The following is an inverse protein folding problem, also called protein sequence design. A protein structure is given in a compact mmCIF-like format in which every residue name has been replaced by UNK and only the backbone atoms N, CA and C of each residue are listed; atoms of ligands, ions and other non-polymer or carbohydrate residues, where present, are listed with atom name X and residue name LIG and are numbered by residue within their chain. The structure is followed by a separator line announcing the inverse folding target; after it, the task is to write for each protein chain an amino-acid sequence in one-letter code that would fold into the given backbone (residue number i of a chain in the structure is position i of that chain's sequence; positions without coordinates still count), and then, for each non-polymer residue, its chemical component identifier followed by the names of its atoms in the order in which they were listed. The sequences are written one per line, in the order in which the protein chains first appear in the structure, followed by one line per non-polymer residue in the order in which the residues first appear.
data_IF_393890640936
#
_entry.id   IF_393890640936
#
_cell.length_a   1.000
_cell.length_b   1.000
_cell.length_c   1.000
_cell.angle_alpha   90.00
_cell.angle_beta   90.00
_cell.angle_gamma   90.00
#
_symmetry.space_group_name_H-M   'P 1'
#
loop_
_entity.id
_entity.type
_entity.pdbx_description
1 polymer ?
#
# COMPACT_ATOMS: atom_id res chain seq x y z
N UNK A 1 34.35 20.34 6.63
CA UNK A 1 33.09 20.99 7.48
C UNK A 1 32.69 21.49 6.05
N UNK A 2 31.40 20.27 6.19
CA UNK A 2 30.07 20.44 4.95
C UNK A 2 29.99 21.94 5.62
N UNK A 3 30.31 23.22 4.09
CA UNK A 3 29.29 24.86 4.95
C UNK A 3 27.80 24.78 4.36
N UNK A 4 26.92 25.47 4.54
CA UNK A 4 25.39 25.61 4.43
C UNK A 4 24.78 24.11 3.79
N UNK A 5 24.90 23.23 4.87
CA UNK A 5 24.12 22.21 5.03
C UNK A 5 23.32 22.00 6.27
N UNK A 6 22.21 21.37 6.13
CA UNK A 6 21.40 21.12 7.21
C UNK A 6 20.31 19.98 7.39
N UNK A 7 20.61 18.99 8.57
CA UNK A 7 20.16 17.67 8.30
C UNK A 7 18.93 18.25 9.39
N UNK A 8 18.01 17.61 9.45
CA UNK A 8 16.51 17.61 10.12
C UNK A 8 16.10 16.15 10.60
N UNK A 9 15.69 16.42 11.48
CA UNK A 9 14.94 14.46 11.86
C UNK A 9 13.57 14.52 12.62
N UNK A 10 13.13 13.81 11.68
CA UNK A 10 11.27 13.71 12.04
C UNK A 10 11.53 12.81 13.58
N UNK A 11 10.37 12.55 13.70
CA UNK A 11 9.65 11.54 14.78
C UNK A 11 10.65 10.13 14.40
N UNK A 12 10.47 9.47 13.40
CA UNK A 12 10.17 8.03 13.20
C UNK A 12 11.47 7.70 13.64
N UNK A 13 12.89 8.13 13.05
CA UNK A 13 14.27 7.37 13.29
C UNK A 13 15.07 8.66 13.55
N UNK A 14 14.67 9.32 15.31
CA UNK A 14 16.10 9.83 15.63
C UNK A 14 16.92 9.77 15.45
N UNK A 15 17.70 8.51 16.00
CA UNK A 15 19.13 7.88 16.16
C UNK A 15 19.57 7.55 14.54
N UNK A 16 19.11 7.28 13.21
CA UNK A 16 19.18 7.21 12.34
C UNK A 16 20.19 8.93 12.07
N UNK A 17 18.79 9.93 12.46
CA UNK A 17 19.31 10.98 11.74
C UNK A 17 20.57 11.75 12.93
N UNK A 18 21.03 11.20 13.95
CA UNK A 18 22.28 11.66 14.84
C UNK A 18 23.37 10.83 14.46
N UNK A 19 23.15 9.49 14.15
CA UNK A 19 24.02 8.60 13.24
C UNK A 19 24.68 9.46 12.15
N UNK A 20 23.45 9.82 10.72
CA UNK A 20 24.01 10.32 10.15
C UNK A 20 24.94 11.52 10.19
N UNK A 21 23.97 12.88 10.85
CA UNK A 21 25.09 14.20 11.22
C UNK A 21 26.53 13.72 11.96
N UNK A 22 26.31 12.87 12.76
CA UNK A 22 27.69 12.49 13.48
C UNK A 22 28.86 11.83 12.45
N UNK A 23 28.93 11.46 11.43
CA UNK A 23 28.96 11.21 9.98
C UNK A 23 29.53 12.16 9.20
N UNK A 24 28.96 12.74 8.98
CA UNK A 24 28.76 14.23 8.35
C UNK A 24 29.55 15.22 8.90
N UNK A 25 29.90 15.14 10.25
CA UNK A 25 30.76 15.94 11.24
C UNK A 25 29.62 17.08 11.10
N UNK A 26 28.23 17.42 11.18
CA UNK A 26 27.17 18.34 11.03
C UNK A 26 26.42 18.19 12.65
N UNK A 27 26.09 18.84 13.57
CA UNK A 27 24.96 19.21 14.09
C UNK A 27 23.72 19.01 13.82
N UNK A 28 22.79 18.38 14.26
CA UNK A 28 21.31 18.05 13.94
C UNK A 28 20.62 18.90 14.44
N UNK A 29 20.08 19.99 12.94
CA UNK A 29 19.52 21.01 13.52
C UNK A 29 18.10 21.08 14.24
N UNK A 30 17.74 22.26 15.42
CA UNK A 30 16.83 22.02 16.22
C UNK A 30 15.50 22.36 15.68
N UNK A 31 14.49 21.68 16.08
CA UNK A 31 12.95 21.81 16.00
C UNK A 31 12.43 21.16 17.07
N UNK A 32 11.42 21.70 17.08
CA UNK A 32 10.34 20.98 18.07
C UNK A 32 9.15 20.47 16.93
N UNK A 33 8.98 19.04 17.01
CA UNK A 33 7.97 18.26 16.48
C UNK A 33 6.69 17.43 17.42
N UNK A 34 5.23 18.04 17.44
CA UNK A 34 4.30 17.68 18.29
C UNK A 34 3.33 17.46 17.74
N UNK A 35 2.50 17.36 18.57
CA UNK A 35 0.70 16.98 19.07
C UNK A 35 0.18 18.10 19.61
N UNK A 36 -0.56 19.02 18.64
CA UNK A 36 -1.88 19.03 19.48
C UNK A 36 -2.45 18.34 19.93
N UNK A 37 -3.43 19.02 20.99
CA UNK A 37 -4.26 18.23 21.72
C UNK A 37 -5.44 17.43 20.87
N UNK A 38 -5.74 18.33 19.57
CA UNK A 38 -6.71 17.74 18.97
C UNK A 38 -5.90 16.53 18.01
N UNK A 39 -4.40 16.39 18.28
CA UNK A 39 -4.23 15.18 17.07
C UNK A 39 -3.12 16.04 15.85
N UNK A 40 -3.54 17.08 15.69
CA UNK A 40 -2.54 17.92 14.36
C UNK A 40 -1.51 17.58 14.50
N UNK A 41 -0.30 17.75 13.86
CA UNK A 41 0.48 17.91 13.72
C UNK A 41 1.07 19.38 13.88
N UNK A 42 2.29 19.44 14.91
CA UNK A 42 2.90 21.08 14.94
C UNK A 42 4.44 20.85 14.74
N UNK A 43 4.79 21.54 14.47
CA UNK A 43 6.34 21.41 13.76
C UNK A 43 6.82 23.21 13.34
N UNK A 44 7.92 23.33 14.68
CA UNK A 44 8.74 24.53 14.43
C UNK A 44 10.33 24.38 13.97
N UNK A 45 10.50 25.06 13.05
CA UNK A 45 11.70 24.80 12.98
C UNK A 45 12.74 26.27 13.43
N UNK A 46 14.05 25.64 14.29
CA UNK A 46 14.29 26.50 15.19
C UNK A 46 15.58 27.17 14.84
N UNK A 47 16.49 26.75 14.00
CA UNK A 47 17.68 27.49 12.86
C UNK A 47 17.02 27.97 12.25
N UNK A 48 17.76 28.66 11.17
CA UNK A 48 17.98 29.16 10.51
C UNK A 48 18.33 28.34 8.86
N UNK A 49 17.21 28.15 7.84
CA UNK A 49 17.74 27.43 6.94
C UNK A 49 17.82 28.29 5.41
N UNK A 50 17.25 29.47 5.98
CA UNK A 50 18.05 31.02 4.64
C UNK A 50 18.82 29.97 3.67
N UNK A 51 18.91 29.89 2.07
CA UNK A 51 19.84 30.26 1.23
C UNK A 51 20.83 28.47 1.68
N UNK A 52 20.70 27.74 2.60
CA UNK A 52 20.67 26.48 2.53
C UNK A 52 20.32 25.54 2.47
N UNK A 53 21.01 24.11 1.99
CA UNK A 53 20.45 23.02 1.31
C UNK A 53 19.68 22.24 2.47
N UNK A 54 18.86 21.63 2.46
CA UNK A 54 18.12 21.20 3.36
C UNK A 54 17.96 19.60 3.19
N UNK A 55 18.47 18.77 4.23
CA UNK A 55 17.72 17.19 4.43
C UNK A 55 17.34 17.10 5.48
N UNK A 56 15.77 16.40 4.91
CA UNK A 56 14.88 16.09 6.04
C UNK A 56 14.68 14.36 6.17
N UNK A 57 15.12 13.98 7.71
CA UNK A 57 15.51 12.32 7.29
C UNK A 57 13.96 11.98 8.09
N UNK A 58 13.18 11.06 7.36
CA UNK A 58 12.01 10.81 8.23
C UNK A 58 12.18 9.41 6.80
N UNK A 59 11.21 8.14 8.23
CA UNK A 59 11.14 6.70 7.55
C UNK A 59 9.87 6.82 7.76
N UNK A 60 9.16 5.94 6.40
CA UNK A 60 7.69 5.33 6.75
C UNK A 60 7.51 4.29 7.55
N UNK A 61 7.43 4.50 8.64
CA UNK A 61 7.23 3.17 9.45
C UNK A 61 6.98 3.87 11.14
N UNK A 62 6.34 3.11 12.05
CA UNK A 62 4.95 3.28 13.13
C UNK A 62 4.04 4.03 13.14
N UNK A 63 3.82 5.71 12.97
CA UNK A 63 3.01 5.79 12.63
C UNK A 63 2.61 6.65 10.95
N UNK A 64 2.64 5.97 10.31
CA UNK A 64 3.31 5.91 8.60
C UNK A 64 2.27 7.29 8.57
N UNK A 65 1.17 7.57 8.61
CA UNK A 65 0.52 8.71 8.51
C UNK A 65 0.84 9.74 9.17
N UNK A 66 0.87 9.97 10.33
CA UNK A 66 1.36 11.12 11.19
C UNK A 66 2.82 11.68 10.58
N UNK A 67 3.79 10.28 10.60
CA UNK A 67 5.00 10.62 10.25
C UNK A 67 5.44 11.26 8.72
N UNK A 68 4.27 11.24 8.08
CA UNK A 68 4.47 11.80 6.24
C UNK A 68 3.61 12.82 6.51
N UNK A 69 3.02 13.25 7.27
CA UNK A 69 2.27 14.30 7.51
C UNK A 69 2.94 15.51 8.07
N UNK A 70 3.89 15.31 9.02
CA UNK A 70 5.20 15.90 10.05
C UNK A 70 5.80 15.90 8.72
N UNK A 71 6.75 14.62 7.63
CA UNK A 71 7.46 15.02 6.61
C UNK A 71 7.05 16.64 6.12
N UNK A 72 5.59 16.70 4.96
CA UNK A 72 5.31 17.28 4.51
C UNK A 72 5.25 19.02 4.94
N UNK A 73 4.96 18.56 6.27
CA UNK A 73 5.13 19.92 7.09
C UNK A 73 6.39 20.32 7.51
N UNK A 74 7.34 19.81 7.28
CA UNK A 74 8.56 19.96 7.42
C UNK A 74 9.21 20.62 6.14
N UNK A 75 9.10 19.78 5.44
CA UNK A 75 9.14 20.34 3.57
C UNK A 75 8.71 21.56 3.33
N UNK A 76 7.51 21.81 4.46
CA UNK A 76 6.93 23.27 3.52
C UNK A 76 7.38 24.66 4.06
N UNK A 77 7.22 24.25 5.57
CA UNK A 77 8.53 25.22 6.49
C UNK A 77 9.78 25.55 5.87
N UNK A 78 10.96 24.39 5.47
CA UNK A 78 11.86 24.79 5.08
C UNK A 78 11.70 25.58 3.88
N UNK A 79 11.10 25.04 2.78
CA UNK A 79 10.64 26.03 1.61
C UNK A 79 10.14 27.12 1.78
N UNK A 80 9.14 27.61 2.73
CA UNK A 80 8.67 29.24 3.25
C UNK A 80 9.71 30.02 4.40
N UNK A 81 10.62 28.99 4.70
CA UNK A 81 12.10 29.45 5.51
C UNK A 81 13.09 29.86 4.35
N UNK A 82 12.70 29.94 2.78
CA UNK A 82 13.55 30.47 1.92
C UNK A 82 14.95 29.46 1.87
N UNK A 83 14.67 27.97 2.25
CA UNK A 83 15.58 26.87 1.81
C UNK A 83 15.83 27.17 0.47
N UNK A 84 17.42 26.77 0.45
CA UNK A 84 17.73 26.74 -1.44
C UNK A 84 17.33 25.47 -2.34
N UNK A 85 17.07 24.55 -0.97
CA UNK A 85 17.18 23.08 -1.72
C UNK A 85 16.51 22.60 -0.41
N UNK A 86 15.30 21.65 -0.80
CA UNK A 86 14.51 20.74 0.23
C UNK A 86 14.79 19.35 -0.34
N UNK A 87 15.96 18.28 0.62
CA UNK A 87 15.88 16.81 0.03
C UNK A 87 15.32 16.23 1.11
N UNK A 88 13.83 15.43 0.76
CA UNK A 88 13.56 14.86 1.55
C UNK A 88 14.51 13.02 1.78
N UNK A 89 14.86 12.92 2.74
CA UNK A 89 15.76 11.53 2.99
C UNK A 89 14.52 10.74 3.50
N UNK A 90 14.06 9.35 2.75
CA UNK A 90 13.09 8.75 3.09
C UNK A 90 13.49 6.95 3.14
N UNK A 91 14.35 6.82 3.91
CA UNK A 91 14.63 5.19 3.97
C UNK A 91 13.96 4.40 3.74
N UNK A 92 12.69 4.38 4.19
CA UNK A 92 11.40 3.24 3.72
C UNK A 92 10.85 4.01 3.04
N UNK A 93 10.39 3.71 1.95
CA UNK A 93 9.18 4.91 1.23
C UNK A 93 7.82 4.19 1.67
N UNK A 94 7.20 5.32 2.27
CA UNK A 94 5.63 4.73 2.67
C UNK A 94 4.81 4.39 1.45
N UNK A 95 3.86 3.76 1.77
CA UNK A 95 2.44 3.37 0.69
C UNK A 95 3.41 2.55 -1.12
N UNK A 96 4.79 2.18 -0.44
CA UNK A 96 5.53 1.85 -1.60
C UNK A 96 5.01 0.29 -2.15
N UNK A 97 4.17 -0.38 -1.42
CA UNK A 97 3.68 -1.85 -1.56
C UNK A 97 2.35 -1.52 -1.98
N UNK A 98 1.79 -0.44 -2.14
CA UNK A 98 0.51 -0.48 -3.16
C UNK A 98 0.61 -0.19 -4.67
N UNK A 99 0.09 -1.37 -5.19
CA UNK A 99 0.28 -1.29 -6.55
C UNK A 99 -0.36 -0.11 -7.50
N UNK A 100 0.57 0.53 -8.33
CA UNK A 100 0.41 1.73 -9.25
C UNK A 100 -0.18 1.08 -10.10
N UNK A 101 -1.34 0.51 -10.60
CA UNK A 101 -1.41 0.20 -11.79
C UNK A 101 -1.65 1.17 -13.27
N UNK A 102 -0.98 1.44 -14.36
CA UNK A 102 -0.81 1.98 -14.94
C UNK A 102 -2.40 2.86 -15.61
N UNK A 103 -3.06 3.90 -14.80
CA UNK A 103 -3.82 4.52 -15.46
C UNK A 103 -3.88 4.57 -16.72
N UNK A 104 -4.72 4.17 -17.84
CA UNK A 104 -4.38 5.06 -19.02
C UNK A 104 -5.39 5.71 -19.44
N UNK A 105 -4.99 6.99 -19.52
CA UNK A 105 -6.29 8.48 -19.51
C UNK A 105 -7.53 8.57 -20.46
N UNK A 106 -7.30 7.11 -21.68
CA UNK A 106 -8.71 7.31 -22.32
C UNK A 106 -9.72 6.22 -21.24
N UNK A 107 -10.47 7.38 -20.43
CA UNK A 107 -11.63 7.02 -20.13
C UNK A 107 -12.65 5.99 -20.78
N UNK A 108 -13.45 5.29 -20.25
CA UNK A 108 -14.34 3.98 -20.21
C UNK A 108 -14.36 3.65 -22.02
N UNK A 109 -14.23 3.00 -22.53
CA UNK A 109 -14.75 2.81 -23.96
C UNK A 109 -16.45 3.01 -23.71
N UNK A 110 -16.67 3.81 -23.73
CA UNK A 110 -18.32 3.61 -24.42
C UNK A 110 -18.57 2.58 -25.05
N UNK A 111 -19.42 1.52 -24.67
CA UNK A 111 -19.69 0.32 -25.88
C UNK A 111 -20.26 1.04 -26.22
N UNK A 112 -19.54 0.80 -27.85
CA UNK A 112 -20.49 0.57 -28.90
C UNK A 112 -21.65 0.18 -29.11
N UNK A 113 -22.84 0.34 -29.29
CA UNK A 113 -23.53 -0.64 -29.29
C UNK A 113 -23.96 -0.88 -30.70
N UNK A 114 -23.14 -1.68 -31.59
CA UNK A 114 -22.74 -2.47 -32.56
C UNK A 114 -24.36 -2.59 -33.31
N UNK A 115 -25.41 -1.18 -34.07
CA UNK A 115 -26.22 -1.51 -34.52
C UNK A 115 -27.22 -0.38 -34.74
N UNK A 116 -26.13 1.10 -34.45
CA UNK A 116 -26.90 2.33 -34.74
C UNK A 116 -26.25 2.73 -35.91
N UNK A 117 -27.46 3.54 -36.85
CA UNK A 117 -26.82 4.63 -37.76
C UNK A 117 -25.43 5.66 -37.35
N UNK A 118 -24.73 5.88 -38.16
CA UNK A 118 -24.21 7.06 -37.90
C UNK A 118 -24.46 7.96 -38.55
N UNK A 119 -25.57 9.18 -37.85
CA UNK A 119 -26.12 10.36 -38.20
C UNK A 119 -25.40 11.73 -36.98
N UNK A 120 -24.23 12.00 -37.05
CA UNK A 120 -23.92 13.08 -36.53
C UNK A 120 -24.15 14.30 -37.86
N UNK A 121 -24.99 15.38 -36.95
CA UNK A 121 -24.90 16.64 -37.56
C UNK A 121 -24.13 17.64 -36.52
N UNK A 122 -23.11 18.13 -37.16
CA UNK A 122 -22.50 18.93 -36.13
C UNK A 122 -22.79 20.60 -36.44
N UNK A 123 -24.16 20.45 -35.42
CA UNK A 123 -24.48 21.79 -34.93
C UNK A 123 -25.35 21.71 -34.00
N UNK A 124 -24.24 21.76 -32.35
CA UNK A 124 -24.99 21.64 -31.17
C UNK A 124 -24.35 23.26 -30.34
N UNK A 125 -24.61 24.08 -30.81
CA UNK A 125 -24.99 25.72 -29.93
C UNK A 125 -26.34 26.12 -29.99
N UNK A 126 -27.06 25.60 -28.59
CA UNK A 126 -28.56 26.20 -28.89
C UNK A 126 -28.92 27.31 -29.19
N UNK A 127 -29.67 27.86 -30.29
CA UNK A 127 -29.54 29.27 -30.78
C UNK A 127 -30.26 29.88 -29.17
N UNK A 128 -30.09 31.62 -29.05
CA UNK A 128 -30.82 32.49 -28.28
C UNK A 128 -31.81 32.23 -28.60
N UNK A 129 -32.89 31.96 -27.56
CA UNK A 129 -34.16 32.44 -27.20
C UNK A 129 -34.42 33.70 -27.56
N UNK A 130 -34.65 34.34 -29.13
CA UNK A 130 -35.72 35.48 -29.06
C UNK A 130 -36.92 35.67 -29.04
N UNK A 131 -37.82 36.79 -28.41
CA UNK A 131 -39.01 36.79 -28.77
C UNK A 131 -39.64 36.66 -29.72
N UNK A 132 -40.44 35.55 -30.23
CA UNK A 132 -41.79 35.27 -31.35
C UNK A 132 -40.98 34.66 -32.41
N UNK A 133 -40.01 33.64 -32.03
CA UNK A 133 -39.34 32.97 -32.82
C UNK A 133 -39.55 31.50 -33.01
N UNK A 134 -39.73 30.54 -34.35
CA UNK A 134 -40.48 29.63 -34.12
C UNK A 134 -40.08 28.37 -32.89
N UNK A 135 -40.90 27.84 -32.22
CA UNK A 135 -40.52 26.92 -31.09
C UNK A 135 -40.07 25.62 -31.60
N UNK A 136 -39.10 25.28 -31.30
CA UNK A 136 -38.30 23.67 -31.24
C UNK A 136 -39.14 22.50 -31.27
N UNK A 137 -39.65 21.93 -31.73
CA UNK A 137 -40.30 20.80 -31.13
C UNK A 137 -39.86 19.49 -30.31
N UNK A 138 -40.27 19.87 -29.31
CA UNK A 138 -39.80 19.63 -27.74
C UNK A 138 -40.12 18.35 -27.69
N UNK A 139 -39.25 17.34 -27.24
CA UNK A 139 -39.76 15.42 -26.85
C UNK A 139 -41.10 15.82 -25.84
N UNK A 140 -41.71 14.82 -25.77
CA UNK A 140 -43.21 14.64 -25.21
C UNK A 140 -43.13 14.56 -24.09
N UNK A 141 -42.58 15.26 -23.10
CA UNK A 141 -42.51 15.47 -21.79
C UNK A 141 -43.77 16.43 -21.12
N UNK A 142 -44.88 15.52 -21.16
CA UNK A 142 -46.54 15.66 -20.95
C UNK A 142 -46.83 14.79 -19.46
N UNK A 143 -46.45 15.31 -18.48
CA UNK A 143 -46.53 14.73 -16.81
C UNK A 143 -48.34 14.27 -17.03
N UNK A 144 -49.22 14.33 -17.92
CA UNK A 144 -50.15 13.88 -17.97
C UNK A 144 -50.77 12.50 -18.48
N UNK A 145 -49.75 12.19 -19.46
CA UNK A 145 -49.98 10.96 -20.11
C UNK A 145 -49.74 9.57 -19.18
N UNK A 146 -48.61 9.62 -18.28
CA UNK A 146 -48.39 8.42 -16.65
C UNK A 146 -49.70 8.66 -16.09
N UNK A 147 -50.09 9.47 -15.83
CA UNK A 147 -51.71 9.47 -14.88
C UNK A 147 -52.70 8.88 -15.47
N UNK A 148 -52.73 9.02 -16.92
CA UNK A 148 -54.05 8.54 -17.88
C UNK A 148 -53.93 7.01 -18.28
N UNK A 149 -52.82 6.49 -18.28
CA UNK A 149 -52.21 5.20 -17.85
C UNK A 149 -52.53 4.26 -17.38
N UNK A 150 -52.07 4.66 -15.92
CA UNK A 150 -52.34 4.90 -14.35
C UNK A 150 -54.14 4.68 -14.18
N UNK A 151 -54.50 5.30 -14.52
CA UNK A 151 -56.06 5.49 -14.46
C UNK A 151 -56.81 4.18 -15.24
N UNK A 152 -56.54 3.92 -16.40
CA UNK A 152 -57.00 2.62 -17.13
C UNK A 152 -56.64 1.44 -16.42
N UNK A 153 -55.41 1.74 -15.92
CA UNK A 153 -54.71 -0.13 -15.30
C UNK A 153 -55.61 -0.20 -13.60
N UNK A 154 -55.89 0.69 -13.19
CA UNK A 154 -56.66 0.56 -11.61
C UNK A 154 -58.04 0.67 -11.64
N UNK A 155 -58.37 1.12 -12.98
CA UNK A 155 -60.18 0.52 -12.81
C UNK A 155 -60.31 -0.85 -13.47
N UNK A 156 -59.62 -1.99 -13.65
CA UNK A 156 -59.19 -3.31 -13.43
C UNK A 156 -59.80 -4.21 -12.08
N UNK A 157 -60.16 -3.88 -11.46
CA UNK A 157 -60.25 -4.40 -9.98
C UNK A 157 -61.16 -3.72 -8.75
N UNK A 158 -62.62 -3.76 -8.83
CA UNK A 158 -63.30 -3.89 -7.88
C UNK A 158 -64.55 -3.65 -8.18
N UNK A 159 -65.50 -4.40 -8.19
CA UNK A 159 -67.14 -4.16 -8.26
C UNK A 159 -67.38 -3.88 -6.98
N UNK A 160 -68.10 -2.90 -5.98
CA UNK A 160 -69.48 -2.75 -5.12
C UNK A 160 -68.84 -1.39 -4.32
N UNK A 161 -69.53 -0.37 -4.38
CA UNK A 161 -70.67 -0.11 -3.25
C UNK A 161 -70.02 0.95 -2.33
N UNK A 162 -70.73 2.72 -2.12
CA UNK A 162 -71.16 3.39 -1.54
C UNK A 162 -69.79 4.31 -0.37
N UNK A 163 -70.41 5.49 -0.80
CA UNK A 163 -70.67 6.21 0.40
C UNK A 163 -69.80 7.52 0.66
N UNK A 164 -70.29 8.72 0.19
CA UNK A 164 -70.20 10.42 0.59
C UNK A 164 -69.42 11.01 1.41
N UNK A 165 -69.01 12.10 1.00
CA UNK A 165 -68.87 13.36 1.39
C UNK A 165 -67.36 13.45 2.12
N UNK A 166 -66.61 14.30 1.89
CA UNK A 166 -66.81 15.88 2.66
C UNK A 166 -64.97 16.26 3.20
N UNK A 167 -64.17 17.23 2.07
CA UNK A 167 -63.75 18.26 2.88
C UNK A 167 -62.32 18.13 2.97
N UNK A 168 -61.26 19.17 2.05
CA UNK A 168 -60.24 20.03 2.70
C UNK A 168 -58.97 19.76 3.86
N UNK A 169 -58.12 19.05 3.10
CA UNK A 169 -56.90 19.48 3.90
C UNK A 169 -55.50 18.99 3.21
N UNK A 170 -54.22 20.23 3.33
CA UNK A 170 -53.76 21.21 3.42
C UNK A 170 -52.52 19.84 2.86
N UNK A 171 -51.73 19.42 1.89
CA UNK A 171 -50.44 18.83 1.90
C UNK A 171 -49.27 19.57 2.20
N UNK A 172 -48.30 18.48 3.68
CA UNK A 172 -46.78 18.76 3.77
C UNK A 172 -46.21 18.03 3.14
N UNK A 173 -45.12 18.38 2.49
CA UNK A 173 -44.10 17.89 1.93
C UNK A 173 -43.45 16.59 2.72
N UNK A 174 -43.05 15.07 1.71
CA UNK A 174 -42.74 14.27 2.30
C UNK A 174 -41.20 14.29 2.48
N UNK A 175 -40.90 14.42 3.95
CA UNK A 175 -39.20 13.69 4.14
C UNK A 175 -38.39 12.31 3.51
N UNK A 176 -36.81 12.79 3.34
CA UNK A 176 -36.29 11.63 2.59
C UNK A 176 -36.50 10.62 4.06
N UNK A 177 -36.57 9.13 3.76
CA UNK A 177 -36.34 7.86 4.84
C UNK A 177 -36.87 6.91 3.59
N UNK A 178 -35.81 6.44 2.56
CA UNK A 178 -35.95 5.27 2.18
C UNK A 178 -34.82 4.73 1.41
N UNK A 179 -33.54 4.58 2.51
CA UNK A 179 -32.29 3.58 2.26
C UNK A 179 -32.22 3.27 2.98
N UNK A 180 -31.93 1.84 2.65
CA UNK A 180 -31.85 0.27 3.33
C UNK A 180 -29.97 0.11 4.38
N UNK A 181 -30.56 1.30 4.82
CA UNK A 181 -29.01 1.68 6.05
C UNK A 181 -29.36 1.89 7.64
N UNK A 182 -31.00 1.10 7.86
CA UNK A 182 -31.41 1.70 9.37
C UNK A 182 -32.97 0.90 9.60
N UNK A 183 -32.48 -0.55 9.49
CA UNK A 183 -32.92 -1.13 10.13
C UNK A 183 -32.47 -2.61 10.98
N UNK A 184 -31.43 -2.12 12.14
CA UNK A 184 -31.63 -2.54 13.01
C UNK A 184 -30.65 -1.70 14.14
N UNK A 185 -32.31 -0.76 15.07
CA UNK A 185 -32.04 -0.47 16.05
C UNK A 185 -32.91 -0.09 16.05
N UNK A 186 -33.67 -0.90 17.39
CA UNK A 186 -34.44 -0.38 18.33
C UNK A 186 -35.06 -1.48 18.75
N UNK A 187 -34.73 -1.85 20.12
CA UNK A 187 -36.10 -2.74 20.78
C UNK A 187 -34.86 -3.15 22.22
N UNK A 188 -35.70 -1.85 23.09
CA UNK A 188 -34.91 -2.45 24.52
C UNK A 188 -35.70 -3.30 25.38
N UNK A 189 -34.37 -3.76 26.30
CA UNK A 189 -34.88 -4.67 27.45
C UNK A 189 -33.87 -5.49 27.93
N UNK A 190 -33.73 -5.58 29.52
CA UNK A 190 -33.33 -6.04 30.50
C UNK A 190 -31.64 -7.01 30.27
N UNK A 191 -30.79 -6.54 31.22
CA UNK A 191 -29.97 -7.53 32.06
C UNK A 191 -29.25 -8.82 31.92
N UNK A 192 -28.42 -9.25 31.76
CA UNK A 192 -26.94 -9.56 32.33
C UNK A 192 -25.80 -9.58 31.98
N UNK A 193 -24.73 -9.85 32.92
CA UNK A 193 -23.19 -9.50 32.69
C UNK A 193 -22.97 -11.06 32.32
N UNK A 194 -22.04 -10.20 30.96
CA UNK A 194 -20.73 -11.44 31.16
C UNK A 194 -19.82 -10.59 30.34
N UNK A 195 -18.13 -10.81 30.39
CA UNK A 195 -17.03 -10.32 29.92
C UNK A 195 -16.90 -10.87 28.87
N UNK A 196 -16.55 -10.17 27.59
CA UNK A 196 -15.99 -10.54 26.65
C UNK A 196 -15.17 -9.46 25.57
N UNK A 197 -13.69 -10.07 25.15
CA UNK A 197 -12.63 -9.06 24.89
C UNK A 197 -13.51 -8.32 23.52
N UNK A 198 -12.94 -7.09 23.61
CA UNK A 198 -13.14 -6.66 21.91
C UNK A 198 -12.31 -7.02 20.77
N UNK A 199 -12.50 -8.01 20.14
CA UNK A 199 -11.71 -8.45 19.16
C UNK A 199 -11.41 -6.66 18.36
N UNK A 200 -10.03 -6.47 18.09
CA UNK A 200 -9.39 -5.26 17.19
C UNK A 200 -9.45 -6.31 15.67
N UNK A 201 -10.02 -5.91 14.88
CA UNK A 201 -9.94 -6.68 13.67
C UNK A 201 -8.21 -6.32 13.15
N UNK A 202 -7.63 -7.11 13.12
CA UNK A 202 -6.13 -7.27 12.63
C UNK A 202 -6.88 -6.94 11.01
N UNK A 203 -6.06 -5.69 10.79
CA UNK A 203 -5.82 -5.10 9.48
C UNK A 203 -4.36 -6.03 8.68
N UNK A 204 -4.53 -7.22 8.21
CA UNK A 204 -2.93 -7.83 7.65
C UNK A 204 -2.85 -7.11 6.62
N UNK A 205 -1.66 -6.82 6.45
CA UNK A 205 -1.10 -6.38 4.70
C UNK A 205 -1.30 -7.44 3.42
N UNK A 206 -1.44 -8.29 3.69
CA UNK A 206 -1.85 -9.59 2.49
C UNK A 206 -3.41 -9.60 1.48
N UNK A 207 -4.10 -8.83 2.06
CA UNK A 207 -5.11 -8.52 1.43
C UNK A 207 -5.13 -8.40 -0.34
N UNK A 208 -3.97 -7.82 -0.69
CA UNK A 208 -3.93 -7.36 -1.83
C UNK A 208 -2.98 -8.20 -2.74
N UNK A 209 -2.09 -9.50 -1.85
CA UNK A 209 -0.95 -10.23 -2.51
C UNK A 209 -2.40 -11.33 -2.79
N UNK A 210 -3.80 -11.39 -2.26
CA UNK A 210 -4.77 -12.49 -2.07
C UNK A 210 -5.39 -12.25 -3.90
N UNK A 211 -4.87 -13.12 -4.82
CA UNK A 211 -5.38 -12.92 -5.86
C UNK A 211 -7.06 -13.23 -6.04
N UNK A 212 -7.46 -14.40 -5.19
CA UNK A 212 -8.77 -14.59 -4.69
C UNK A 212 -9.48 -13.86 -4.88
N UNK A 213 -9.20 -12.64 -3.56
CA UNK A 213 -9.73 -11.12 -3.28
C UNK A 213 -9.90 -10.53 -4.48
N UNK A 214 -8.51 -10.14 -5.65
CA UNK A 214 -9.10 -9.56 -6.74
C UNK A 214 -9.61 -10.30 -7.91
N UNK A 215 -9.93 -11.41 -7.84
CA UNK A 215 -10.34 -12.70 -9.05
C UNK A 215 -12.04 -12.34 -8.44
N UNK A 216 -12.41 -12.16 -7.42
CA UNK A 216 -14.09 -11.63 -6.56
C UNK A 216 -14.69 -10.49 -7.22
N UNK A 217 -14.04 -9.72 -7.77
CA UNK A 217 -14.47 -8.32 -8.25
C UNK A 217 -14.82 -8.34 -9.63
N UNK A 218 -16.12 -8.51 -10.10
CA UNK A 218 -16.47 -8.74 -11.75
C UNK A 218 -16.51 -7.38 -11.93
N UNK A 219 -16.10 -6.35 -12.39
CA UNK A 219 -16.21 -5.16 -13.10
C UNK A 219 -17.60 -5.18 -13.47
N UNK A 220 -18.78 -4.08 -13.11
CA UNK A 220 -19.83 -4.70 -14.04
C UNK A 220 -19.50 -4.15 -15.54
N UNK A 221 -19.79 -5.23 -16.72
CA UNK A 221 -19.59 -4.91 -18.33
C UNK A 221 -19.57 -3.48 -18.36
N UNK A 222 -18.32 -2.81 -19.04
CA UNK A 222 -18.10 -1.53 -19.29
C UNK A 222 -17.45 -0.26 -18.34
N UNK A 223 -16.91 -1.22 -17.04
CA UNK A 223 -16.25 -0.47 -15.88
C UNK A 223 -14.99 -0.70 -15.48
N UNK A 224 -14.15 -0.25 -15.99
CA UNK A 224 -12.69 -0.25 -15.35
C UNK A 224 -12.42 -0.69 -14.07
N UNK A 225 -11.51 -1.60 -13.98
CA UNK A 225 -11.26 -1.75 -12.15
C UNK A 225 -10.98 -0.39 -12.00
N UNK A 226 -11.17 0.87 -11.15
CA UNK A 226 -10.55 1.58 -9.82
C UNK A 226 -9.43 1.08 -9.23
N UNK A 227 -8.21 1.42 -8.84
CA UNK A 227 -6.98 1.35 -7.95
C UNK A 227 -6.47 2.24 -7.39
N UNK A 228 -6.84 2.73 -6.01
CA UNK A 228 -6.03 3.97 -5.47
C UNK A 228 -4.42 3.86 -6.10
N UNK A 229 -3.89 5.22 -6.65
CA UNK A 229 -2.84 5.18 -6.66
C UNK A 229 -2.11 5.69 -5.88
N UNK A 230 -2.34 5.08 -4.42
CA UNK A 230 -1.49 5.60 -3.20
C UNK A 230 -0.14 6.16 -2.74
N UNK A 231 0.74 5.51 -3.94
CA UNK A 231 2.34 5.47 -4.31
C UNK A 231 2.70 7.00 -4.76
N UNK A 232 1.57 6.99 -6.15
CA UNK A 232 1.42 8.32 -7.03
C UNK A 232 0.97 9.51 -6.02
N UNK A 233 0.03 9.33 -5.21
CA UNK A 233 -0.62 10.08 -4.30
C UNK A 233 0.41 10.76 -3.23
N UNK A 234 1.49 10.19 -2.74
CA UNK A 234 1.88 10.47 -1.92
C UNK A 234 3.59 11.13 -2.52
N UNK A 235 3.80 10.56 -3.98
CA UNK A 235 4.98 11.45 -4.78
C UNK A 235 4.48 12.66 -4.83
N UNK A 236 3.11 12.93 -5.23
CA UNK A 236 2.54 14.30 -5.39
C UNK A 236 2.39 15.16 -4.19
N UNK A 237 2.05 14.30 -3.10
CA UNK A 237 2.05 15.48 -1.65
C UNK A 237 3.82 15.82 -1.55
N UNK A 238 4.21 15.00 -1.27
CA UNK A 238 5.90 15.01 -1.26
C UNK A 238 6.47 16.59 -2.09
N UNK A 239 6.44 16.61 -3.27
CA UNK A 239 6.41 17.48 -4.37
C UNK A 239 5.69 18.70 -4.31
N UNK A 240 4.26 18.58 -3.69
CA UNK A 240 3.72 19.67 -3.83
C UNK A 240 4.28 20.74 -2.20
N UNK A 241 4.32 20.01 -1.48
CA UNK A 241 5.01 20.59 -0.44
C UNK A 241 6.16 21.17 -0.51
N UNK A 242 6.64 20.70 -1.39
CA UNK A 242 7.89 21.37 -2.04
C UNK A 242 9.72 20.53 -1.88
N UNK A 243 9.18 19.25 -1.96
CA UNK A 243 10.73 18.50 -2.26
C UNK A 243 11.39 18.77 -3.46
N UNK A 244 12.22 19.26 -3.53
CA UNK A 244 13.19 19.34 -4.53
C UNK A 244 13.99 18.28 -5.14
N UNK A 245 14.22 17.10 -3.82
CA UNK A 245 15.24 15.92 -4.23
C UNK A 245 14.19 15.06 -3.13
N UNK A 246 14.22 13.68 -3.71
CA UNK A 246 14.69 12.56 -2.87
C UNK A 246 15.28 11.45 -2.60
N UNK A 247 15.75 11.17 -1.30
CA UNK A 247 16.65 9.58 -1.45
C UNK A 247 16.00 9.10 -0.90
N UNK A 248 15.97 7.69 -1.08
CA UNK A 248 15.36 6.24 -0.48
C UNK A 248 16.09 5.52 -0.36
N UNK A 249 16.08 4.18 -0.07
CA UNK A 249 16.39 3.10 -0.07
C UNK A 249 15.76 1.77 -0.33
N UNK A 250 16.20 0.75 -1.46
CA UNK A 250 15.59 -0.26 -1.77
C UNK A 250 13.71 -0.29 -2.09
N UNK A 251 13.05 0.93 -3.14
CA UNK A 251 11.69 0.99 -3.11
C UNK A 251 11.63 -0.73 -3.51
N UNK A 252 10.23 -0.86 -3.23
CA UNK A 252 9.88 -2.42 -3.54
C UNK A 252 8.78 -2.02 -4.70
N UNK A 253 9.22 -1.56 -5.86
CA UNK A 253 9.11 -1.32 -6.67
C UNK A 253 9.83 -0.09 -7.56
N UNK A 254 10.98 -0.52 -8.12
CA UNK A 254 11.78 0.35 -8.78
C UNK A 254 11.29 1.38 -10.00
N UNK A 255 10.19 0.77 -10.04
CA UNK A 255 9.02 1.87 -11.46
C UNK A 255 8.76 3.30 -10.19
N UNK A 256 8.49 3.15 -8.67
CA UNK A 256 7.95 4.55 -8.14
C UNK A 256 8.96 5.87 -8.59
N UNK A 257 10.28 5.44 -9.00
CA UNK A 257 11.17 6.44 -9.27
C UNK A 257 9.97 7.71 -10.55
N UNK A 258 9.67 6.85 -11.29
CA UNK A 258 8.86 7.52 -12.46
C UNK A 258 7.67 8.01 -11.84
N UNK A 259 7.39 8.16 -10.76
CA UNK A 259 5.84 9.11 -10.16
C UNK A 259 6.74 10.09 -9.17
N UNK A 260 7.87 10.67 -9.51
CA UNK A 260 7.76 11.70 -9.24
C UNK A 260 8.52 12.77 -10.13
N UNK A 261 8.24 13.82 -10.59
CA UNK A 261 9.03 15.06 -11.40
C UNK A 261 10.22 15.43 -11.02
N UNK A 262 10.17 15.41 -9.53
CA UNK A 262 11.70 15.88 -9.06
C UNK A 262 12.63 14.13 -9.01
N UNK A 263 14.00 14.57 -9.11
CA UNK A 263 14.82 13.49 -9.06
C UNK A 263 15.25 12.96 -7.85
N UNK A 264 15.45 11.60 -7.88
CA UNK A 264 15.15 10.35 -6.98
C UNK A 264 16.32 9.49 -6.73
N UNK A 265 17.36 9.63 -6.19
CA UNK A 265 17.96 8.84 -5.72
C UNK A 265 17.59 7.26 -4.85
N UNK A 266 17.46 6.36 -5.16
CA UNK A 266 17.10 4.95 -4.66
C UNK A 266 18.34 4.63 -4.47
N UNK A 267 18.54 4.37 -3.58
CA UNK A 267 19.72 3.67 -2.83
C UNK A 267 19.33 2.15 -2.75
N UNK A 268 20.89 1.08 -3.23
CA UNK A 268 20.44 -0.08 -2.79
C UNK A 268 21.09 -0.83 -1.90
N UNK A 269 20.44 -1.50 -1.06
CA UNK A 269 21.11 -2.74 -0.08
C UNK A 269 21.90 -4.25 -0.56
N UNK A 270 21.65 -3.90 -2.11
CA UNK A 270 22.23 -5.43 -2.22
C UNK A 270 23.62 -5.29 -1.60
N UNK A 271 24.53 -4.22 -2.07
CA UNK A 271 26.06 -4.26 -1.63
C UNK A 271 26.23 -4.65 -0.09
N UNK A 272 25.58 -3.85 0.97
CA UNK A 272 25.76 -4.07 2.36
C UNK A 272 25.13 -5.71 2.44
N UNK A 273 24.39 -6.42 2.09
CA UNK A 273 23.66 -7.69 2.33
C UNK A 273 24.67 -8.38 1.21
N UNK A 274 25.76 -8.20 0.55
CA UNK A 274 26.61 -9.17 0.00
C UNK A 274 28.02 -9.50 0.61
N UNK A 275 28.23 -7.95 1.53
CA UNK A 275 29.41 -7.92 2.60
C UNK A 275 28.77 -8.88 3.98
N UNK A 276 27.67 -8.65 3.97
CA UNK A 276 26.89 -9.50 4.99
C UNK A 276 27.38 -11.06 4.92
N UNK A 277 26.75 -11.37 4.13
CA UNK A 277 26.85 -12.90 3.24
C UNK A 277 28.19 -13.25 3.70
N UNK A 278 29.34 -12.37 2.60
CA UNK A 278 30.33 -12.98 2.76
C UNK A 278 31.43 -13.05 3.83
N UNK A 279 31.31 -11.93 4.91
CA UNK A 279 31.80 -11.72 5.76
C UNK A 279 31.41 -12.74 7.13
N UNK A 280 29.60 -12.82 6.98
CA UNK A 280 28.88 -13.70 8.17
C UNK A 280 28.96 -14.84 8.40
N UNK A 281 28.45 -15.09 6.98
CA UNK A 281 27.70 -16.79 6.75
C UNK A 281 29.09 -17.64 6.19
N UNK A 282 28.89 -18.56 7.25
CA UNK A 282 30.22 -20.07 7.20
C UNK A 282 29.53 -20.83 5.55
N UNK A 283 30.63 -20.61 4.82
CA UNK A 283 29.89 -21.77 3.60
C UNK A 283 29.87 -21.09 2.62
N UNK A 284 29.50 -19.78 2.73
CA UNK A 284 28.70 -18.40 1.49
C UNK A 284 28.65 -19.24 -0.29
N UNK A 285 29.76 -19.62 -0.27
CA UNK A 285 29.88 -20.16 -1.65
C UNK A 285 29.50 -21.65 -2.01
N UNK A 286 28.79 -22.16 -1.44
CA UNK A 286 27.60 -23.60 -1.52
C UNK A 286 26.43 -23.19 -0.96
N UNK A 287 26.00 -21.96 -0.29
CA UNK A 287 25.05 -21.07 -0.02
C UNK A 287 23.45 -21.47 -1.29
N UNK A 288 22.58 -21.27 -1.53
CA UNK A 288 21.56 -21.36 -2.51
C UNK A 288 20.38 -19.92 -1.31
N UNK A 289 20.50 -18.73 -2.06
CA UNK A 289 19.91 -17.59 -2.66
C UNK A 289 18.48 -17.94 -2.70
N UNK A 290 17.89 -18.05 -1.63
CA UNK A 290 16.02 -17.76 -2.42
C UNK A 290 15.22 -16.59 -2.40
N UNK A 291 14.01 -16.61 -2.96
CA UNK A 291 13.17 -15.99 -3.19
C UNK A 291 11.97 -16.10 -2.44
N UNK A 292 11.55 -15.45 -1.46
CA UNK A 292 10.63 -15.76 -0.77
C UNK A 292 9.00 -16.06 -1.70
N UNK A 293 9.18 -14.97 -2.57
CA UNK A 293 7.98 -15.05 -3.39
C UNK A 293 8.49 -14.46 -5.24
N UNK A 294 7.63 -14.60 -5.74
CA UNK A 294 8.57 -14.07 -7.48
C UNK A 294 8.59 -12.61 -7.95
N UNK A 295 8.18 -11.98 -7.07
CA UNK A 295 8.29 -10.83 -6.83
C UNK A 295 9.91 -10.09 -6.38
N UNK A 296 10.02 -10.63 -5.54
CA UNK A 296 11.62 -10.84 -5.44
C UNK A 296 12.46 -11.43 -5.84
N UNK A 297 12.24 -11.79 -7.10
CA UNK A 297 13.14 -13.42 -7.74
C UNK A 297 14.01 -12.59 -8.51
N UNK A 298 13.82 -11.18 -9.01
CA UNK A 298 14.89 -10.55 -9.90
C UNK A 298 16.14 -10.17 -8.40
N UNK A 299 15.65 -9.47 -7.51
CA UNK A 299 16.51 -9.12 -6.02
C UNK A 299 17.49 -10.79 -5.90
N UNK A 300 16.78 -11.34 -5.54
CA UNK A 300 17.35 -12.85 -4.97
C UNK A 300 18.55 -13.31 -6.32
N UNK A 301 18.04 -13.42 -7.65
CA UNK A 301 19.07 -13.98 -8.49
C UNK A 301 20.18 -12.75 -9.05
N UNK A 302 20.03 -11.32 -8.66
CA UNK A 302 20.99 -10.45 -8.78
C UNK A 302 22.47 -10.70 -7.44
N UNK A 303 22.13 -11.01 -6.72
CA UNK A 303 23.07 -11.43 -5.26
C UNK A 303 23.47 -12.65 -5.62
N UNK A 304 22.60 -13.44 -6.23
CA UNK A 304 23.14 -14.92 -6.38
C UNK A 304 24.36 -15.13 -7.34
N UNK A 305 24.03 -14.19 -8.70
CA UNK A 305 24.96 -13.98 -9.80
C UNK A 305 26.47 -13.25 -9.40
N UNK A 306 26.33 -12.35 -8.60
CA UNK A 306 27.01 -11.79 -8.15
C UNK A 306 28.42 -12.83 -7.03
N UNK A 307 27.59 -13.26 -6.17
CA UNK A 307 28.51 -14.20 -5.21
C UNK A 307 28.71 -15.44 -5.89
N UNK A 308 28.35 -15.85 -7.34
CA UNK A 308 28.27 -17.29 -7.67
C UNK A 308 27.31 -18.36 -6.80
N UNK A 309 26.94 -18.13 -6.27
CA UNK A 309 25.74 -19.24 -5.79
C UNK A 309 24.16 -19.36 -6.20
N UNK A 310 23.92 -20.80 -6.52
CA UNK A 310 22.71 -21.51 -6.68
C UNK A 310 21.37 -20.78 -6.46
N UNK A 311 20.50 -20.44 -6.81
CA UNK A 311 19.41 -19.46 -6.59
C UNK A 311 18.16 -20.34 -6.69
N UNK A 312 17.33 -20.28 -6.13
CA UNK A 312 15.87 -21.18 -5.75
C UNK A 312 14.80 -20.26 -5.80
N UNK A 313 13.59 -20.40 -5.82
CA UNK A 313 12.46 -19.60 -5.94
C UNK A 313 11.25 -20.28 -5.42
N UNK A 314 10.39 -19.65 -4.18
CA UNK A 314 9.38 -19.70 -3.52
C UNK A 314 8.11 -19.35 -4.59
N UNK A 315 7.28 -20.23 -5.01
CA UNK A 315 6.06 -19.53 -5.32
C UNK A 315 4.50 -19.98 -4.61
N UNK A 316 3.83 -18.97 -3.99
CA UNK A 316 2.77 -19.42 -3.61
C UNK A 316 1.38 -19.68 -4.50
N UNK A 317 1.05 -20.93 -4.79
CA UNK A 317 0.41 -21.49 -5.43
C UNK A 317 -1.23 -21.33 -4.65
N UNK A 318 -1.78 -20.49 -4.99
CA UNK A 318 -3.54 -20.38 -5.04
C UNK A 318 -4.30 -21.62 -5.40
N UNK A 319 -4.56 -22.84 -4.75
CA UNK A 319 -4.98 -23.81 -5.62
C UNK A 319 -6.65 -23.30 -6.25
N UNK A 320 -6.61 -23.08 -7.10
CA UNK A 320 -7.64 -23.05 -8.37
C UNK A 320 -8.41 -23.95 -8.09
N UNK A 321 -9.88 -24.00 -7.49
CA UNK A 321 -10.85 -24.97 -7.45
C UNK A 321 -11.25 -25.32 -8.80
N UNK A 322 -10.67 -25.91 -9.52
CA UNK A 322 -11.41 -26.59 -10.87
C UNK A 322 -12.61 -27.41 -10.49
N UNK A 323 -12.48 -27.91 -9.15
CA UNK A 323 -13.46 -29.00 -8.92
C UNK A 323 -14.86 -28.86 -8.74
N UNK A 324 -14.95 -26.95 -8.39
CA UNK A 324 -16.55 -27.04 -8.24
C UNK A 324 -17.36 -26.31 -9.82
N UNK A 325 -16.90 -26.32 -10.45
CA UNK A 325 -17.85 -26.27 -11.59
C UNK A 325 -18.62 -27.02 -11.99
N UNK A 326 -18.56 -28.30 -11.30
CA UNK A 326 -19.12 -29.97 -11.85
C UNK A 326 -20.17 -30.02 -10.32
N UNK A 327 -20.37 -29.25 -9.55
CA UNK A 327 -21.52 -29.37 -8.32
C UNK A 327 -22.56 -28.48 -8.33
N UNK A 328 -22.47 -27.49 -9.54
CA UNK A 328 -24.20 -26.85 -10.04
C UNK A 328 -24.73 -27.46 -10.90
N UNK A 329 -24.26 -28.84 -11.66
CA UNK A 329 -25.50 -29.83 -12.97
C UNK A 329 -25.59 -30.74 -11.86
N UNK A 330 -25.74 -31.11 -10.58
CA UNK A 330 -26.03 -32.26 -9.55
C UNK A 330 -27.19 -32.00 -8.26
N UNK A 331 -27.49 -30.67 -8.55
CA UNK A 331 -28.74 -30.33 -7.72
C UNK A 331 -29.67 -30.53 -8.26
N UNK A 332 -30.38 -31.62 -9.19
CA UNK A 332 -31.47 -31.69 -9.37
C UNK A 332 -31.78 -33.36 -9.00
N UNK A 333 -31.39 -33.72 -7.42
CA UNK A 333 -31.95 -35.03 -6.97
C UNK A 333 -31.84 -34.67 -5.38
N UNK A 334 -32.91 -35.59 -4.79
CA UNK A 334 -32.90 -35.80 -3.60
C UNK A 334 -32.00 -34.74 -2.19
N UNK A 335 -33.55 -34.14 -1.78
CA UNK A 335 -33.58 -33.75 -0.30
C UNK A 335 -32.90 -34.72 1.00
N UNK A 336 -31.46 -34.36 0.98
CA UNK A 336 -30.92 -35.14 2.21
C UNK A 336 -30.15 -33.78 2.79
N UNK A 337 -30.87 -32.91 3.61
CA UNK A 337 -29.63 -32.13 4.74
C UNK A 337 -28.86 -32.02 5.57
N UNK A 338 -27.78 -32.08 5.26
CA UNK A 338 -26.55 -31.99 6.37
C UNK A 338 -25.78 -31.12 5.87
N UNK A 339 -25.75 -30.03 6.83
CA UNK A 339 -25.03 -28.74 6.43
C UNK A 339 -23.43 -29.03 6.76
N UNK A 340 -22.87 -28.97 5.24
CA UNK A 340 -21.35 -28.78 5.40
C UNK A 340 -20.64 -27.74 6.09
N UNK A 341 -19.58 -27.96 7.27
CA UNK A 341 -19.19 -26.91 7.91
C UNK A 341 -18.26 -26.53 7.26
N UNK A 342 -18.37 -24.45 6.34
CA UNK A 342 -17.89 -24.03 5.97
C UNK A 342 -16.34 -23.23 7.07
N UNK A 343 -15.72 -24.49 7.32
CA UNK A 343 -14.20 -23.60 8.36
C UNK A 343 -12.87 -24.54 8.02
N UNK A 344 -12.83 -24.53 6.52
CA UNK A 344 -11.12 -24.57 5.99
C UNK A 344 -10.99 -23.38 5.01
N UNK A 345 -10.03 -22.73 5.80
CA UNK A 345 -9.46 -21.52 5.41
C UNK A 345 -8.39 -22.65 4.28
N UNK A 346 -8.85 -21.77 2.59
CA UNK A 346 -7.98 -21.97 2.06
C UNK A 346 -6.54 -22.02 2.15
N UNK A 347 -5.98 -22.79 2.64
CA UNK A 347 -4.56 -22.80 2.60
C UNK A 347 -3.77 -22.45 1.30
N UNK A 348 -3.17 -21.43 0.86
CA UNK A 348 -2.59 -21.47 -0.28
C UNK A 348 -0.80 -22.28 -0.05
N UNK A 349 -1.15 -23.15 -0.98
CA UNK A 349 0.53 -23.90 -0.97
C UNK A 349 1.48 -23.33 -1.53
N UNK A 350 2.65 -23.66 -1.18
CA UNK A 350 4.00 -23.08 -1.48
C UNK A 350 4.74 -24.51 -2.06
N UNK A 351 4.93 -23.46 -3.88
CA UNK A 351 5.97 -24.58 -4.01
C UNK A 351 7.51 -24.42 -4.29
N UNK A 352 8.62 -24.86 -3.79
CA UNK A 352 9.99 -24.79 -4.40
C UNK A 352 10.38 -24.93 -5.85
N UNK A 353 11.11 -24.22 -6.19
CA UNK A 353 11.84 -24.67 -7.86
C UNK A 353 13.46 -24.00 -7.31
N UNK A 354 13.89 -24.79 -7.12
CA UNK A 354 15.39 -25.26 -7.33
C UNK A 354 16.06 -26.44 -6.14
N UNK A 355 17.16 -27.21 -6.13
CA UNK A 355 17.46 -27.52 -5.25
C UNK A 355 18.19 -26.68 -3.75
N UNK A 356 17.66 -27.58 -2.71
CA UNK A 356 18.05 -26.62 -1.18
C UNK A 356 18.70 -27.98 -0.40
N UNK A 357 18.77 -28.93 -0.67
CA UNK A 357 19.20 -30.34 -0.13
C UNK A 357 20.57 -30.40 0.41
N UNK A 358 20.54 -30.33 1.86
CA UNK A 358 21.88 -30.29 3.03
C UNK A 358 22.57 -28.68 2.65
N UNK A 359 22.13 -28.18 2.39
CA UNK A 359 22.57 -26.44 2.05
C UNK A 359 21.78 -25.50 3.17
N UNK A 360 22.95 -24.35 2.77
CA UNK A 360 22.52 -23.06 3.86
C UNK A 360 21.52 -22.45 2.55
N UNK A 361 20.37 -22.12 3.52
CA UNK A 361 19.61 -21.47 2.57
C UNK A 361 19.65 -19.76 2.93
N UNK A 362 19.43 -18.81 1.87
CA UNK A 362 19.34 -17.49 2.01
C UNK A 362 18.18 -16.70 1.77
N UNK A 363 17.25 -16.73 2.33
CA UNK A 363 16.03 -15.94 2.23
C UNK A 363 16.41 -14.27 1.72
N UNK A 364 15.90 -13.47 0.64
CA UNK A 364 16.42 -12.43 0.30
C UNK A 364 15.06 -11.87 0.23
N UNK A 365 14.45 -10.39 0.69
CA UNK A 365 13.57 -9.77 0.55
C UNK A 365 13.57 -8.31 0.55
N UNK A 366 12.42 -7.75 0.15
CA UNK A 366 13.13 -6.16 0.74
C UNK A 366 12.48 -5.44 1.80
N UNK A 367 10.77 -6.31 2.20
CA UNK A 367 10.25 -5.63 2.89
C UNK A 367 9.88 -6.61 4.07
N UNK A 368 9.94 -7.31 5.65
CA UNK A 368 9.16 -7.90 5.88
C UNK A 368 8.59 -7.14 7.34
N UNK A 369 7.02 -7.11 6.75
CA UNK A 369 6.00 -6.59 7.90
C UNK A 369 5.37 -7.35 8.53
N UNK A 370 4.75 -8.00 8.87
CA UNK A 370 3.93 -9.42 9.78
C UNK A 370 4.67 -10.73 9.51
N UNK A 371 5.70 -11.32 8.51
CA UNK A 371 6.60 -12.08 8.75
C UNK A 371 5.87 -13.44 8.05
N UNK A 372 4.03 -13.31 7.67
CA UNK A 372 4.24 -14.54 7.48
C UNK A 372 4.65 -14.95 6.01
N UNK A 373 4.97 -14.47 5.34
CA UNK A 373 5.62 -15.18 3.86
C UNK A 373 7.02 -15.61 4.11
N UNK A 374 7.78 -14.88 4.85
CA UNK A 374 9.65 -15.28 5.21
C UNK A 374 9.61 -17.06 6.36
N UNK A 375 8.39 -16.89 7.28
CA UNK A 375 8.61 -17.72 8.02
C UNK A 375 7.77 -19.04 7.48
N UNK A 376 7.27 -18.88 6.80
CA UNK A 376 6.82 -19.84 5.76
C UNK A 376 7.42 -20.55 4.82
N UNK A 377 8.14 -19.50 4.00
CA UNK A 377 9.26 -19.99 3.37
C UNK A 377 10.34 -20.87 4.05
N UNK A 378 10.93 -19.94 5.17
CA UNK A 378 11.64 -20.83 6.02
C UNK A 378 11.46 -22.75 6.56
N UNK A 379 10.15 -22.47 6.71
CA UNK A 379 9.57 -23.90 7.46
C UNK A 379 9.55 -24.49 6.06
N UNK A 380 9.00 -24.52 4.88
CA UNK A 380 9.24 -24.99 3.60
C UNK A 380 11.06 -25.58 3.30
N UNK A 381 11.59 -24.48 3.22
CA UNK A 381 13.23 -25.12 2.96
C UNK A 381 13.88 -25.90 4.15
N UNK A 382 13.66 -25.89 5.52
CA UNK A 382 14.05 -27.10 6.59
C UNK A 382 13.06 -28.26 5.83
N UNK A 383 11.79 -28.23 5.53
CA UNK A 383 11.21 -29.47 4.81
C UNK A 383 11.47 -30.09 4.11
N UNK A 384 12.61 -29.56 3.16
CA UNK A 384 13.28 -29.72 1.74
C UNK A 384 14.53 -30.15 2.09
N UNK A 385 15.23 -30.16 3.44
CA UNK A 385 15.96 -30.48 3.95
C UNK A 385 17.43 -29.17 3.53
N UNK A 386 16.66 -28.02 3.74
CA UNK A 386 17.77 -26.77 3.89
C UNK A 386 18.72 -27.29 5.24
N UNK A 387 20.01 -27.19 5.36
CA UNK A 387 20.57 -27.32 6.70
C UNK A 387 20.57 -26.21 8.21
N UNK A 388 20.54 -24.93 7.49
CA UNK A 388 20.40 -23.34 7.79
C UNK A 388 19.71 -22.51 6.96
N UNK A 389 19.05 -22.00 7.37
CA UNK A 389 18.00 -20.74 7.18
C UNK A 389 18.64 -19.55 7.59
N UNK A 390 18.92 -18.43 6.77
CA UNK A 390 18.74 -17.15 7.12
C UNK A 390 18.14 -16.40 6.34
N UNK A 391 17.47 -15.44 6.96
CA UNK A 391 16.67 -14.39 6.28
C UNK A 391 17.44 -12.90 6.13
N UNK A 392 17.60 -12.45 5.42
CA UNK A 392 18.44 -11.37 4.94
C UNK A 392 17.25 -10.03 4.02
N UNK A 393 16.75 -9.27 4.85
CA UNK A 393 15.67 -8.29 4.15
C UNK A 393 16.36 -6.87 4.92
N UNK A 394 16.12 -5.58 3.51
CA UNK A 394 16.51 -4.58 3.95
C UNK A 394 15.89 -3.91 5.07
N UNK A 395 14.17 -3.78 4.99
CA UNK A 395 13.30 -3.40 5.66
C UNK A 395 12.65 -4.04 7.05
N UNK A 396 12.91 -3.79 8.08
CA UNK A 396 11.76 -4.45 9.02
C UNK A 396 11.17 -3.76 9.82
N UNK A 397 9.91 -3.69 9.03
CA UNK A 397 8.71 -2.95 9.69
C UNK A 397 8.34 -3.65 10.56
N UNK A 398 8.27 -5.16 10.51
CA UNK A 398 7.53 -6.30 11.94
C UNK A 398 6.51 -5.70 12.59
N UNK A 399 5.43 -5.77 11.87
CA UNK A 399 3.85 -5.18 12.16
C UNK A 399 3.59 -6.84 13.28
N UNK A 400 2.83 -6.14 14.42
CA UNK A 400 1.56 -7.16 14.64
C UNK A 400 2.45 -8.01 15.49
N UNK A 401 2.03 -9.46 15.34
CA UNK A 401 2.90 -10.47 15.98
C UNK A 401 4.37 -11.42 15.17
N UNK A 402 4.62 -10.01 14.41
CA UNK A 402 6.05 -10.68 13.58
C UNK A 402 7.22 -11.07 14.50
N UNK A 403 7.14 -10.41 15.39
CA UNK A 403 8.25 -10.33 16.22
C UNK A 403 8.20 -12.43 16.71
N UNK A 404 7.23 -12.58 17.51
CA UNK A 404 6.81 -13.34 18.08
C UNK A 404 7.01 -14.39 16.66
N UNK A 405 6.15 -14.47 16.18
CA UNK A 405 6.37 -15.38 14.68
C UNK A 405 8.09 -15.88 14.36
N UNK A 406 8.98 -14.98 14.09
CA UNK A 406 10.14 -15.28 14.08
C UNK A 406 11.42 -15.67 14.81
N UNK A 407 10.32 -15.50 16.20
CA UNK A 407 11.18 -16.68 17.32
C UNK A 407 10.71 -17.67 16.94
N UNK A 408 9.60 -18.51 16.85
CA UNK A 408 9.15 -19.31 17.17
C UNK A 408 9.23 -20.06 15.49
N UNK A 409 9.66 -19.48 14.40
CA UNK A 409 9.87 -20.12 13.18
C UNK A 409 11.18 -20.96 12.89
N UNK A 410 11.19 -21.39 11.83
CA UNK A 410 12.50 -22.51 11.67
C UNK A 410 14.05 -21.39 11.40
N UNK A 411 13.59 -20.10 11.14
CA UNK A 411 15.15 -18.79 11.04
C UNK A 411 15.83 -19.12 12.08
N UNK A 412 17.10 -19.50 11.29
CA UNK A 412 18.53 -19.60 12.10
C UNK A 412 18.57 -18.02 12.91
N UNK A 413 18.67 -17.21 11.39
CA UNK A 413 19.05 -15.70 12.00
C UNK A 413 18.40 -14.94 11.06
N UNK A 414 18.04 -13.66 11.62
CA UNK A 414 16.83 -12.90 10.79
C UNK A 414 18.25 -11.59 11.02
N UNK A 415 18.52 -10.49 9.67
CA UNK A 415 19.20 -9.62 9.37
C UNK A 415 18.44 -8.67 8.62
N UNK A 416 18.05 -7.77 9.46
CA UNK A 416 17.46 -6.41 8.55
C UNK A 416 18.39 -5.31 8.77
N UNK A 417 17.98 -3.71 7.98
CA UNK A 417 18.59 -2.37 8.35
C UNK A 417 18.44 -1.65 9.46
N UNK A 418 18.38 -0.73 9.80
CA UNK A 418 18.24 0.25 10.90
C UNK A 418 17.40 1.49 9.88
N UNK A 419 16.82 1.02 8.57
CA UNK A 419 16.07 1.97 7.57
C UNK A 419 14.53 2.32 8.49
N UNK A 420 14.10 1.28 9.51
CA UNK A 420 13.65 1.10 10.65
C UNK A 420 13.64 1.60 11.54
N UNK A 421 13.55 2.00 12.92
CA UNK A 421 13.83 1.56 14.07
C UNK A 421 13.77 0.53 14.49
N UNK A 422 15.02 -0.28 15.08
CA UNK A 422 14.61 -1.75 15.50
C UNK A 422 15.27 -2.08 16.70
N UNK A 423 15.80 -1.06 17.79
CA UNK A 423 15.92 -1.45 19.14
C UNK A 423 14.79 -1.90 20.22
N UNK A 424 13.49 -1.74 20.19
CA UNK A 424 12.52 -2.86 20.77
C UNK A 424 12.51 -3.93 19.90
N UNK A 425 12.83 -4.40 18.84
CA UNK A 425 12.49 -5.35 18.14
C UNK A 425 13.81 -6.26 18.28
N UNK A 426 15.17 -6.00 18.56
CA UNK A 426 16.38 -6.77 18.77
C UNK A 426 16.55 -7.36 20.34
N UNK A 427 15.45 -6.20 21.02
CA UNK A 427 15.25 -6.82 22.83
C UNK A 427 14.52 -8.12 22.27
N UNK A 428 13.55 -7.98 21.96
CA UNK A 428 12.39 -9.44 22.08
C UNK A 428 12.86 -10.25 20.83
N UNK A 429 13.67 -10.30 19.96
CA UNK A 429 14.14 -10.96 19.31
C UNK A 429 15.69 -11.19 19.12
N UNK A 430 16.15 -12.35 20.00
CA UNK A 430 17.59 -12.90 19.90
C UNK A 430 17.96 -13.50 18.74
N UNK A 431 17.33 -13.52 17.28
CA UNK A 431 17.76 -13.74 16.55
C UNK A 431 17.76 -12.68 15.68
N UNK A 432 17.85 -11.50 15.67
CA UNK A 432 17.55 -10.36 15.08
C UNK A 432 18.95 -9.80 15.05
N UNK A 433 19.53 -9.43 14.11
CA UNK A 433 21.09 -8.81 13.34
C UNK A 433 20.52 -7.46 12.79
N UNK A 434 21.08 -6.34 12.86
CA UNK A 434 20.62 -4.62 12.66
C UNK A 434 22.34 -4.43 11.72
N UNK A 435 21.92 -4.39 10.78
CA UNK A 435 22.95 -3.71 9.75
C UNK A 435 22.83 -2.03 9.96
N UNK A 436 23.68 -1.38 10.07
CA UNK A 436 23.98 0.35 10.27
C UNK A 436 23.93 0.72 8.54
N UNK A 437 22.85 1.66 8.44
CA UNK A 437 22.97 2.64 6.79
C UNK A 437 22.77 3.74 6.70
N UNK A 438 23.77 4.13 8.10
CA UNK A 438 23.84 5.21 8.38
C UNK A 438 25.01 6.01 7.95
N UNK A 439 26.14 5.43 6.98
CA UNK A 439 27.20 5.65 6.80
C UNK A 439 26.88 5.66 5.09
N UNK A 440 25.59 5.11 4.39
CA UNK A 440 25.28 4.82 3.15
C UNK A 440 24.54 6.24 3.22
N UNK A 441 23.90 6.58 3.56
CA UNK A 441 22.96 8.16 3.85
C UNK A 441 23.50 9.14 3.71
N UNK A 442 24.65 8.96 4.58
CA UNK A 442 25.64 9.96 5.03
C UNK A 442 26.47 10.48 3.99
N UNK A 443 27.13 9.59 3.25
CA UNK A 443 27.64 9.49 2.27
C UNK A 443 26.67 10.35 0.44
N UNK A 444 25.45 9.40 0.70
CA UNK A 444 24.58 10.21 -0.38
C UNK A 444 24.00 11.43 -0.44
N UNK A 445 24.00 11.88 1.06
CA UNK A 445 23.68 13.28 0.90
C UNK A 445 25.15 14.51 0.93
N UNK A 446 26.43 13.52 0.91
CA UNK A 446 27.18 14.46 0.84
C UNK A 446 27.20 14.30 -0.46
N UNK A 447 27.56 13.67 -1.45
CA UNK A 447 27.41 13.64 -2.63
C UNK A 447 26.48 15.03 -3.30
N UNK A 448 25.18 14.47 -3.11
CA UNK A 448 24.51 15.52 -3.56
C UNK A 448 24.21 16.73 -3.08
N UNK A 449 24.82 17.02 -1.88
CA UNK A 449 25.51 18.20 -1.22
C UNK A 449 26.47 18.99 -2.34
N UNK A 450 27.60 18.19 -3.13
CA UNK A 450 28.53 18.77 -4.02
C UNK A 450 28.52 18.25 -5.28
N UNK A 451 27.38 17.69 -5.58
CA UNK A 451 27.47 17.38 -7.07
C UNK A 451 28.01 16.12 -7.45
N UNK A 452 28.72 15.42 -6.35
CA UNK A 452 29.18 14.04 -6.99
C UNK A 452 28.15 13.20 -7.55
N UNK A 453 28.33 12.33 -8.53
CA UNK A 453 27.86 11.27 -8.70
C UNK A 453 27.71 10.22 -7.73
N UNK A 454 26.50 9.40 -7.40
CA UNK A 454 26.35 8.47 -6.34
C UNK A 454 26.37 7.22 -7.09
N UNK A 455 26.01 7.07 -7.98
CA UNK A 455 25.95 5.76 -9.08
C UNK A 455 27.59 5.24 -8.69
N UNK A 456 28.46 5.37 -7.84
CA UNK A 456 29.67 5.11 -7.17
C UNK A 456 29.20 4.44 -6.03
N UNK A 457 28.62 4.79 -5.16
CA UNK A 457 27.50 4.10 -4.58
C UNK A 457 26.81 2.37 -4.90
N UNK A 458 26.92 2.47 -5.92
CA UNK A 458 25.81 0.89 -6.92
C UNK A 458 27.31 0.68 -7.31
N UNK A 459 28.41 1.26 -7.82
CA UNK A 459 29.08 0.33 -8.39
C UNK A 459 30.21 -0.50 -7.02
N UNK A 460 30.83 -2.31 -7.52
CA UNK A 460 31.43 -2.29 -6.96
C UNK A 460 32.47 -3.05 -7.63
N UNK A 461 33.88 -2.49 -7.63
CA UNK A 461 35.19 -2.99 -7.58
C UNK A 461 35.30 -4.06 -7.16
#
# INVERSE_FOLDING_TARGET
MVRNIVVLGGNSHPQLTENVCQILGVPASNRILGKFSGGESRCEIKDSVRGKDVYIIQSGSGNVNDNLIDLCIMISACKTGSAKRVTAVVPLFPYSRQPDWPYNKAGAPLSQISGASKDYTFESVPPTPRPGGPKSAGLPNGVNNLTEKLSKTALANEGATNGANGNNGVFSTPRRSDTISSSTSEARGHHAENSTSSQRNAYTTHDYENQSNISAFQPKPGYKQWIAQAGTLVADLLTCAGADHIITMDLHDPQYQGFFDIPVDNLYGKALLQNYIQSQIPNHHTAVIVSPDAGGAKRATLIADSLKTDFALIHKVIPQNSDFAAFENSCLATKERRPIRFTEHRNASMMLVGDVSNRICILVDDIVDTGNTITRAAKLLKKEGATQVYALVTHGVFSGDAIARINASAIDKMLVTNSVPQNEHRRLCPKLEVLDISAVFAEAIRRVHHGESISVLFQHN
#
